data_IF_992828993987
#
_entry.id   IF_992828993987
#
_cell.length_a   1.000
_cell.length_b   1.000
_cell.length_c   1.000
_cell.angle_alpha   90.00
_cell.angle_beta   90.00
_cell.angle_gamma   90.00
#
_symmetry.space_group_name_H-M   'P 1'
#
loop_
_entity.id
_entity.type
_entity.pdbx_description
1 polymer ?
#
# COMPACT_ATOMS: atom_id res chain seq x y z
N UNK A 1 -0.89 -14.52 2.42
CA UNK A 1 -0.62 -13.62 1.47
C UNK A 1 -0.07 -12.84 2.92
N UNK A 2 1.24 -12.37 3.24
CA UNK A 2 1.76 -11.21 4.09
C UNK A 2 1.94 -9.99 3.65
N UNK A 3 1.52 -9.18 4.17
CA UNK A 3 1.34 -7.77 3.67
C UNK A 3 2.59 -7.25 3.59
N UNK A 4 3.01 -6.78 2.74
CA UNK A 4 4.62 -6.18 2.92
C UNK A 4 4.36 -4.45 3.13
N UNK A 5 5.26 -4.00 3.93
CA UNK A 5 4.93 -2.67 4.50
C UNK A 5 6.53 -2.15 3.67
N UNK A 6 6.34 -0.73 3.11
CA UNK A 6 6.61 -0.06 2.51
C UNK A 6 7.03 1.43 3.54
N UNK A 7 8.55 1.68 4.07
CA UNK A 7 8.57 2.84 4.69
C UNK A 7 8.79 3.93 3.97
N UNK A 8 8.64 4.71 3.65
CA UNK A 8 9.40 6.22 2.79
C UNK A 8 9.94 7.10 3.48
N UNK A 9 11.16 7.26 3.19
CA UNK A 9 11.84 8.34 4.18
C UNK A 9 12.24 9.90 3.31
N UNK A 10 11.48 11.19 3.43
CA UNK A 10 11.78 11.92 2.44
C UNK A 10 12.03 13.34 3.20
N UNK A 11 12.91 13.23 3.92
CA UNK A 11 13.08 14.71 5.02
C UNK A 11 14.48 15.76 4.09
N UNK A 12 13.78 16.95 3.56
CA UNK A 12 14.51 17.57 2.81
C UNK A 12 15.47 18.37 3.57
N UNK A 13 16.47 18.38 3.53
CA UNK A 13 17.49 18.89 3.91
C UNK A 13 17.84 19.03 5.83
N UNK A 14 16.97 18.48 6.57
CA UNK A 14 16.93 19.01 7.64
C UNK A 14 17.17 17.49 8.72
N UNK A 15 17.59 16.80 7.90
CA UNK A 15 18.16 15.63 8.99
C UNK A 15 19.10 14.63 8.60
N UNK A 16 20.53 14.46 8.45
CA UNK A 16 21.24 13.78 8.31
C UNK A 16 22.28 14.28 6.91
N UNK A 17 23.01 14.94 6.80
CA UNK A 17 24.44 15.09 6.22
C UNK A 17 24.75 14.01 5.11
N UNK A 18 24.28 13.49 4.34
CA UNK A 18 24.37 12.42 3.06
C UNK A 18 23.07 12.97 2.49
N UNK A 19 22.92 13.25 1.36
CA UNK A 19 21.87 13.16 0.00
C UNK A 19 21.79 12.21 0.01
N UNK A 20 20.40 11.88 0.78
CA UNK A 20 19.67 10.64 0.46
C UNK A 20 18.82 10.19 -0.76
N UNK A 21 19.16 11.58 -1.48
CA UNK A 21 18.04 11.53 -2.91
C UNK A 21 18.66 10.16 -4.26
N UNK A 22 19.16 9.53 -3.59
CA UNK A 22 19.49 8.08 -4.59
C UNK A 22 19.37 6.94 -3.90
N UNK A 23 18.95 6.61 -2.35
CA UNK A 23 18.86 5.34 -2.33
C UNK A 23 17.52 4.50 -2.29
N UNK A 24 16.02 5.61 -2.38
CA UNK A 24 15.06 5.08 -3.12
C UNK A 24 14.79 4.60 -4.33
N UNK A 25 15.29 4.91 -5.38
CA UNK A 25 15.01 4.41 -6.71
C UNK A 25 15.97 3.65 -7.52
N UNK A 26 17.32 2.84 -6.65
CA UNK A 26 18.14 1.93 -6.62
C UNK A 26 17.86 0.91 -6.77
N UNK A 27 16.84 0.34 -5.23
CA UNK A 27 16.37 -0.95 -4.80
C UNK A 27 15.27 -1.07 -6.12
N UNK A 28 14.41 -0.30 -6.33
CA UNK A 28 13.08 -0.42 -6.82
C UNK A 28 12.94 -0.78 -8.53
N UNK A 29 14.22 -0.12 -9.31
CA UNK A 29 14.91 -0.20 -10.55
C UNK A 29 14.07 1.17 -11.21
N UNK A 30 13.63 2.24 -10.47
CA UNK A 30 13.34 3.32 -11.00
C UNK A 30 14.25 4.20 -11.67
N UNK A 31 15.46 4.07 -11.52
CA UNK A 31 16.75 4.94 -11.59
C UNK A 31 16.53 5.85 -13.44
N UNK A 32 16.26 4.53 -14.26
CA UNK A 32 16.31 5.50 -15.37
C UNK A 32 14.80 6.30 -16.38
N UNK A 33 13.68 5.52 -15.03
CA UNK A 33 12.43 6.64 -15.36
C UNK A 33 12.76 8.08 -14.49
N UNK A 34 13.30 7.77 -13.47
CA UNK A 34 13.43 8.94 -13.26
C UNK A 34 15.00 9.94 -13.70
N UNK A 35 15.17 9.37 -14.01
CA UNK A 35 16.48 10.45 -15.20
C UNK A 35 16.13 10.67 -16.31
N UNK A 36 15.02 10.14 -16.83
CA UNK A 36 14.48 10.65 -17.90
C UNK A 36 12.91 11.30 -17.97
N UNK A 37 12.51 12.02 -16.74
CA UNK A 37 11.19 12.49 -16.23
C UNK A 37 11.76 13.54 -15.46
N UNK A 38 13.67 13.77 -14.76
CA UNK A 38 13.63 14.68 -14.03
C UNK A 38 14.05 15.86 -14.89
N UNK A 39 14.28 16.24 -16.31
CA UNK A 39 14.56 17.18 -16.72
C UNK A 39 12.92 17.47 -17.68
N UNK A 40 12.05 16.72 -17.44
CA UNK A 40 10.75 16.58 -18.02
C UNK A 40 9.57 17.69 -17.41
N UNK A 41 9.95 17.86 -15.97
CA UNK A 41 8.91 18.06 -14.90
C UNK A 41 9.14 18.68 -13.53
N UNK A 42 8.70 19.77 -13.01
CA UNK A 42 9.11 20.13 -11.50
C UNK A 42 9.33 18.63 -10.47
N UNK A 43 10.64 18.43 -10.23
CA UNK A 43 10.40 17.46 -8.85
C UNK A 43 9.51 17.14 -8.18
N UNK A 44 8.13 18.15 -7.82
CA UNK A 44 6.92 17.63 -7.20
C UNK A 44 6.13 16.62 -8.15
N UNK A 45 6.02 17.10 -9.44
CA UNK A 45 5.36 16.13 -10.04
C UNK A 45 6.33 14.61 -10.85
N UNK A 46 7.67 14.43 -10.53
CA UNK A 46 8.15 13.46 -10.96
C UNK A 46 8.01 12.53 -9.48
N UNK A 47 8.22 13.34 -8.07
CA UNK A 47 8.02 12.29 -6.99
C UNK A 47 6.21 11.43 -7.02
N UNK A 48 5.77 12.25 -7.19
CA UNK A 48 4.17 11.99 -7.34
C UNK A 48 4.30 11.06 -8.88
N UNK A 49 4.69 11.26 -9.95
CA UNK A 49 4.73 9.82 -10.39
C UNK A 49 5.15 8.20 -9.83
N UNK A 50 6.47 8.75 -9.14
CA UNK A 50 7.30 7.63 -8.98
C UNK A 50 6.26 7.44 -7.55
N UNK A 51 5.69 7.56 -6.97
CA UNK A 51 5.05 6.82 -5.55
C UNK A 51 3.34 6.41 -6.79
N UNK A 52 2.99 6.93 -7.73
CA UNK A 52 2.05 6.20 -8.63
C UNK A 52 2.47 5.06 -9.02
N UNK A 53 3.59 4.71 -9.76
CA UNK A 53 4.22 3.98 -9.89
C UNK A 53 4.79 2.86 -8.84
N UNK A 54 5.29 3.02 -7.92
CA UNK A 54 5.32 2.49 -6.65
C UNK A 54 4.49 1.01 -6.46
N UNK A 55 2.96 2.30 -6.32
CA UNK A 55 1.91 1.40 -5.81
C UNK A 55 1.57 0.79 -6.81
N UNK A 56 1.66 0.78 -8.10
CA UNK A 56 1.20 0.26 -9.58
C UNK A 56 2.10 -1.45 -9.65
N UNK A 57 3.32 -0.85 -9.32
CA UNK A 57 4.66 -2.35 -9.36
C UNK A 57 4.06 -3.18 -8.12
N UNK A 58 3.91 -2.45 -6.79
CA UNK A 58 3.39 -3.18 -5.88
C UNK A 58 2.11 -4.23 -5.77
N UNK A 59 0.90 -3.75 -6.40
CA UNK A 59 -0.26 -4.05 -6.89
C UNK A 59 -0.32 -5.65 -7.36
N UNK A 60 0.98 -5.67 -7.99
CA UNK A 60 1.26 -7.57 -8.38
C UNK A 60 1.67 -8.51 -7.40
N UNK A 61 1.82 -8.60 -6.48
CA UNK A 61 2.60 -9.43 -5.46
C UNK A 61 1.66 -9.59 -4.24
N UNK A 62 0.62 -8.56 -3.94
CA UNK A 62 -0.49 -8.61 -3.17
C UNK A 62 -0.62 -7.39 -1.95
N UNK A 63 -1.03 -7.25 -1.31
CA UNK A 63 -2.08 -5.96 -0.42
C UNK A 63 -0.45 -5.34 0.02
N UNK A 64 0.31 -4.29 -0.20
CA UNK A 64 1.27 -3.55 0.84
C UNK A 64 0.48 -2.74 1.34
N UNK A 65 1.14 -1.52 2.45
CA UNK A 65 0.79 -0.54 2.43
C UNK A 65 1.61 -0.26 2.88
N UNK A 66 1.89 1.35 2.13
CA UNK A 66 2.64 2.49 2.73
C UNK A 66 2.42 3.14 3.94
N UNK A 67 4.22 3.58 4.07
CA UNK A 67 3.82 4.48 5.18
C UNK A 67 4.96 5.43 4.70
N UNK A 68 4.53 6.74 4.65
CA UNK A 68 5.26 7.94 4.34
C UNK A 68 5.71 9.08 5.17
N UNK A 69 7.16 9.28 5.66
CA UNK A 69 7.19 10.29 6.74
C UNK A 69 8.09 11.44 6.10
N UNK A 70 8.09 12.39 6.46
CA UNK A 70 8.50 13.81 5.24
C UNK A 70 7.90 14.71 6.72
N UNK A 71 8.73 15.65 6.15
CA UNK A 71 9.02 17.32 7.17
C UNK A 71 8.75 18.68 6.20
N UNK A 72 9.63 18.37 4.72
CA UNK A 72 9.62 19.26 3.99
C UNK A 72 8.35 19.99 3.21
N UNK A 73 8.58 20.75 2.61
CA UNK A 73 7.20 21.53 1.40
C UNK A 73 6.77 20.34 0.16
N UNK A 74 7.83 19.98 -0.25
CA UNK A 74 8.32 19.10 -0.99
C UNK A 74 7.01 17.61 -0.75
N UNK A 75 6.88 17.11 0.40
CA UNK A 75 6.51 15.99 1.03
C UNK A 75 4.63 16.27 0.80
N UNK A 76 3.73 17.48 0.02
CA UNK A 76 2.64 17.35 0.38
C UNK A 76 2.03 16.69 -0.95
N UNK A 77 2.78 16.82 -2.20
CA UNK A 77 2.23 16.53 -3.10
C UNK A 77 2.50 14.68 -3.33
N UNK A 78 3.12 14.03 -2.95
CA UNK A 78 3.03 12.91 -2.48
C UNK A 78 1.94 12.32 -1.50
N UNK A 79 1.67 13.28 -0.09
CA UNK A 79 1.20 12.72 0.51
C UNK A 79 -0.53 12.29 0.25
N UNK A 80 -0.88 13.32 -0.79
CA UNK A 80 -2.02 13.48 -1.27
C UNK A 80 -2.44 11.68 -2.80
N UNK A 81 -1.34 11.44 -3.02
CA UNK A 81 -1.41 10.12 -3.62
C UNK A 81 -1.39 8.41 -3.25
N UNK A 82 -1.41 9.17 -1.03
CA UNK A 82 -1.63 8.25 -0.72
C UNK A 82 -2.90 7.41 -0.69
N UNK A 83 -3.14 6.42 -0.61
CA UNK A 83 -4.71 5.87 -0.52
C UNK A 83 -5.03 5.26 0.93
N UNK A 84 -6.39 5.52 0.94
CA UNK A 84 -7.02 4.97 2.77
C UNK A 84 -6.47 3.97 3.17
N UNK A 85 -5.25 2.97 2.53
CA UNK A 85 -4.69 1.75 3.28
C UNK A 85 -3.28 2.31 3.43
N UNK A 86 -2.89 3.57 3.39
CA UNK A 86 -1.79 4.09 3.60
C UNK A 86 -1.95 4.82 4.60
N UNK A 87 -0.31 5.05 5.16
CA UNK A 87 -0.02 6.15 6.18
C UNK A 87 1.05 7.10 5.73
N UNK A 88 0.53 8.20 6.52
CA UNK A 88 1.62 9.48 6.66
C UNK A 88 1.76 9.95 7.71
N UNK A 89 3.10 10.63 8.16
CA UNK A 89 3.70 10.92 9.27
C UNK A 89 4.35 12.56 8.99
N UNK A 90 3.59 13.09 9.00
CA UNK A 90 4.22 14.67 8.95
C UNK A 90 4.81 15.31 10.19
N UNK A 91 5.75 15.59 10.10
CA UNK A 91 6.72 16.60 11.20
C UNK A 91 5.66 17.54 11.86
N UNK A 92 5.15 17.23 12.87
CA UNK A 92 4.73 18.75 13.57
C UNK A 92 5.55 20.18 13.40
N UNK A 93 4.98 21.68 13.00
CA UNK A 93 5.77 22.72 12.87
C UNK A 93 6.40 22.77 11.86
N UNK A 94 6.83 21.89 10.75
CA UNK A 94 7.67 21.99 9.51
C UNK A 94 6.52 22.07 8.69
N UNK A 95 6.74 22.41 7.28
CA UNK A 95 5.87 22.74 6.24
C UNK A 95 4.85 21.85 5.72
N UNK A 96 5.29 20.32 5.65
CA UNK A 96 4.05 19.33 4.97
C UNK A 96 2.94 19.18 6.16
N UNK A 97 3.08 19.56 7.33
CA UNK A 97 2.33 19.09 8.83
C UNK A 97 1.30 20.19 8.38
N UNK A 98 1.87 21.51 8.08
CA UNK A 98 0.99 23.08 7.70
C UNK A 98 0.20 23.00 6.76
N UNK A 99 0.57 22.28 5.67
CA UNK A 99 -0.08 22.32 4.49
C UNK A 99 -1.05 21.15 4.43
N UNK A 100 -0.68 19.91 5.09
CA UNK A 100 -1.99 18.92 5.36
C UNK A 100 -3.17 19.63 6.28
N UNK A 101 -2.67 20.33 7.77
CA UNK A 101 -3.42 20.72 8.26
C UNK A 101 -4.98 21.65 7.93
N UNK A 102 -4.24 22.24 7.07
CA UNK A 102 -5.36 23.25 6.35
C UNK A 102 -6.16 22.66 5.65
N UNK A 103 -6.05 21.18 4.93
CA UNK A 103 -7.43 20.87 4.61
C UNK A 103 -6.98 19.11 4.55
N UNK A 104 -6.86 18.33 6.02
CA UNK A 104 -6.90 17.10 6.21
C UNK A 104 -7.69 16.28 5.08
N UNK A 105 -8.88 16.44 4.48
CA UNK A 105 -9.88 15.84 3.73
C UNK A 105 -8.83 15.56 2.76
N UNK A 106 -7.88 16.17 2.01
CA UNK A 106 -7.25 16.12 0.84
C UNK A 106 -6.50 14.48 1.00
N UNK A 107 -5.49 14.66 1.73
CA UNK A 107 -4.86 13.10 1.99
C UNK A 107 -6.00 12.21 2.73
N UNK A 108 -6.04 10.82 1.53
CA UNK A 108 -6.86 9.57 1.93
C UNK A 108 -6.34 9.30 2.89
N UNK A 109 -4.54 8.98 3.01
CA UNK A 109 -4.00 8.52 3.96
C UNK A 109 -4.62 8.97 5.51
N UNK A 110 -4.05 7.79 6.27
CA UNK A 110 -4.42 7.78 8.18
C UNK A 110 -3.31 9.00 8.06
N UNK A 111 -3.27 10.01 8.98
CA UNK A 111 -2.20 10.80 9.11
C UNK A 111 -1.95 10.81 11.01
N UNK A 112 -0.35 10.67 10.79
CA UNK A 112 0.00 10.48 12.41
C UNK A 112 1.06 11.20 12.19
N UNK A 113 0.72 12.44 13.06
CA UNK A 113 1.98 13.65 13.17
C UNK A 113 3.11 13.26 14.60
N UNK A 114 4.37 13.76 14.45
CA UNK A 114 5.12 13.42 14.94
C UNK A 114 5.81 15.06 15.61
N UNK A 115 6.76 14.91 16.52
CA UNK A 115 7.65 16.32 17.10
C UNK A 115 8.79 15.81 16.71
N UNK A 116 9.58 14.86 17.73
CA UNK A 116 10.81 14.74 17.05
C UNK A 116 11.15 12.83 17.35
N UNK A 117 12.26 12.55 17.22
CA UNK A 117 12.63 10.99 17.01
C UNK A 117 12.05 9.83 17.97
N UNK A 118 11.88 10.34 19.08
CA UNK A 118 11.44 9.28 20.40
C UNK A 118 9.68 8.86 19.71
N UNK A 119 9.07 10.62 19.52
CA UNK A 119 7.86 10.28 18.90
C UNK A 119 7.53 9.48 17.95
N UNK A 120 8.48 9.87 16.45
CA UNK A 120 8.37 9.06 15.06
C UNK A 120 8.77 7.92 15.30
N UNK A 121 9.95 7.19 16.24
CA UNK A 121 9.92 5.88 16.29
C UNK A 121 8.62 5.26 16.77
N UNK A 122 8.30 5.62 18.06
CA UNK A 122 6.99 5.19 19.11
C UNK A 122 5.47 4.95 18.02
N UNK A 123 5.58 6.17 17.21
CA UNK A 123 4.30 5.97 16.10
C UNK A 123 4.32 4.78 15.20
N UNK A 124 5.71 5.21 14.55
CA UNK A 124 5.85 3.87 13.31
C UNK A 124 5.61 2.56 14.50
N UNK A 125 6.21 2.17 14.87
CA UNK A 125 6.37 0.97 15.86
C UNK A 125 4.30 0.33 16.07
N UNK A 126 3.91 1.43 16.15
CA UNK A 126 2.50 1.88 16.35
C UNK A 126 2.09 0.74 15.07
N UNK A 127 1.88 1.74 14.11
CA UNK A 127 1.27 1.82 12.98
C UNK A 127 1.74 0.26 12.12
N UNK A 128 3.34 -0.09 12.21
CA UNK A 128 3.61 -1.55 12.29
C UNK A 128 3.21 -2.35 12.96
N UNK A 129 3.13 -2.46 14.26
CA UNK A 129 2.44 -3.42 15.02
C UNK A 129 1.26 -3.71 14.58
N UNK A 130 0.00 -2.78 14.15
CA UNK A 130 -1.43 -2.50 13.85
C UNK A 130 -1.28 -3.34 12.48
N UNK A 131 -0.45 -3.13 11.70
CA UNK A 131 -0.85 -3.66 10.28
C UNK A 131 -0.50 -5.31 10.39
N UNK A 132 0.75 -5.63 11.07
CA UNK A 132 0.77 -7.26 11.41
C UNK A 132 -0.39 -7.98 11.81
N UNK A 133 -0.87 -6.84 12.80
CA UNK A 133 -2.52 -7.21 13.65
C UNK A 133 -3.68 -7.62 12.27
N UNK A 134 -3.34 -6.48 11.78
CA UNK A 134 -5.03 -6.49 10.82
C UNK A 134 -4.07 -7.62 10.19
N UNK A 135 -3.03 -8.25 9.10
CA UNK A 135 -2.94 -9.32 8.38
C UNK A 135 -3.34 -10.38 9.56
N UNK A 136 -2.94 -10.97 10.44
CA UNK A 136 -3.35 -12.45 11.51
C UNK A 136 -4.66 -12.53 11.56
N UNK A 137 -5.65 -11.11 11.60
CA UNK A 137 -7.13 -11.07 11.73
C UNK A 137 -8.03 -11.96 9.84
N UNK A 138 -7.27 -10.92 9.03
CA UNK A 138 -7.60 -11.56 7.79
C UNK A 138 -7.15 -12.63 7.34
N UNK A 139 -5.78 -13.16 7.61
CA UNK A 139 -5.73 -14.46 7.98
C UNK A 139 -6.73 -15.40 8.66
N UNK A 140 -7.23 -15.25 9.65
CA UNK A 140 -7.45 -16.19 10.62
C UNK A 140 -9.13 -16.30 9.77
N UNK A 141 -9.74 -15.03 9.52
CA UNK A 141 -11.10 -14.52 9.14
C UNK A 141 -11.23 -15.51 7.75
N UNK A 142 -10.23 -15.56 6.37
CA UNK A 142 -10.22 -16.06 5.64
C UNK A 142 -10.27 -17.69 5.64
N UNK A 143 -9.82 -18.29 6.94
CA UNK A 143 -9.72 -19.23 7.36
C UNK A 143 -10.49 -19.93 8.31
N UNK A 144 -11.66 -18.70 8.85
CA UNK A 144 -12.86 -19.56 9.36
C UNK A 144 -14.38 -19.20 8.00
N UNK A 145 -13.62 -18.24 6.83
CA UNK A 145 -15.06 -18.49 5.65
C UNK A 145 -14.41 -19.37 4.97
N UNK A 146 -13.39 -20.45 5.11
CA UNK A 146 -12.98 -20.98 3.84
C UNK A 146 -13.62 -22.25 4.97
N UNK A 147 -13.98 -22.69 6.28
CA UNK A 147 -15.04 -23.49 7.05
C UNK A 147 -15.99 -24.14 7.04
N UNK A 148 -16.81 -22.83 6.18
CA UNK A 148 -18.42 -23.23 6.88
C UNK A 148 -19.49 -23.56 4.90
N UNK A 149 -18.49 -23.84 4.15
CA UNK A 149 -19.25 -24.49 3.23
C UNK A 149 -18.98 -25.85 3.09
N UNK A 150 -19.94 -26.75 4.12
CA UNK A 150 -20.22 -28.11 4.19
C UNK A 150 -21.50 -28.21 4.48
N UNK A 151 -22.62 -27.24 4.06
CA UNK A 151 -23.79 -27.67 4.31
C UNK A 151 -24.17 -28.79 3.73
N UNK A 152 -24.62 -29.93 3.65
CA UNK A 152 -24.96 -31.03 3.42
C UNK A 152 -26.07 -31.00 2.38
N UNK A 153 -25.93 -31.48 1.34
CA UNK A 153 -27.46 -31.61 0.35
C UNK A 153 -26.46 -33.28 0.12
N UNK A 154 -26.77 -34.51 1.07
CA UNK A 154 -27.04 -36.06 0.54
C UNK A 154 -28.37 -36.93 -0.34
N UNK A 155 -27.73 -36.57 -1.28
CA UNK A 155 -28.67 -37.48 -2.38
C UNK A 155 -28.07 -37.89 -3.55
N UNK A 156 -27.14 -39.26 -2.84
CA UNK A 156 -27.04 -40.89 -4.05
C UNK A 156 -28.44 -41.61 -4.28
N UNK A 157 -28.59 -41.81 -5.39
CA UNK A 157 -28.83 -42.60 -5.83
C UNK A 157 -29.33 -42.85 -7.34
N UNK A 158 -28.34 -43.44 -8.33
CA UNK A 158 -28.78 -44.23 -9.59
C UNK A 158 -29.65 -45.66 -9.37
N UNK A 159 -30.74 -44.78 -10.24
CA UNK A 159 -31.22 -46.24 -10.96
C UNK A 159 -32.91 -46.29 -11.58
N UNK A 160 -32.79 -46.78 -12.81
CA UNK A 160 -34.16 -46.60 -13.33
C UNK A 160 -33.72 -46.63 -14.77
N UNK A 161 -33.92 -47.49 -15.83
CA UNK A 161 -34.08 -47.66 -16.90
C UNK A 161 -35.38 -46.72 -18.84
N UNK A 162 -34.54 -46.07 -19.46
CA UNK A 162 -35.32 -45.76 -20.27
C UNK A 162 -35.27 -46.61 -21.70
N UNK A 163 -36.09 -47.40 -23.03
CA UNK A 163 -35.71 -47.93 -23.95
C UNK A 163 -35.53 -47.06 -25.01
N UNK A 164 -35.03 -48.64 -25.78
CA UNK A 164 -34.28 -48.75 -27.15
C UNK A 164 -34.96 -47.76 -27.88
N UNK A 165 -34.59 -47.13 -29.11
CA UNK A 165 -34.85 -47.41 -30.26
C UNK A 165 -34.03 -47.59 -31.50
N UNK A 166 -34.93 -48.27 -32.09
CA UNK A 166 -34.13 -49.55 -33.51
C UNK A 166 -33.62 -48.45 -34.66
N UNK A 167 -32.54 -49.07 -34.92
CA UNK A 167 -32.34 -48.15 -36.51
C UNK A 167 -32.31 -49.97 -37.24
N UNK A 168 -32.81 -49.38 -38.44
CA UNK A 168 -33.37 -50.64 -39.34
C UNK A 168 -32.64 -50.11 -40.70
N UNK A 169 -31.21 -50.21 -41.18
CA UNK A 169 -31.00 -50.82 -42.79
C UNK A 169 -31.12 -52.04 -43.13
N UNK A 170 -31.93 -51.60 -44.48
CA UNK A 170 -31.58 -52.30 -45.75
C UNK A 170 -31.56 -51.23 -46.90
#
# INVERSE_FOLDING_TARGET
>A
MAAAIVVVFDFDKTIIDVDGDNWGIDELGFTDLFNQLLPTMPWNSLMGLIIERIQASISKEGSKKIIYLGDGAGDYCPSLKLTEADYVMPRKNFPVWGLISKNPLLVKAEIHEWIDGEEMERVLLQIIERISREEMVCSNSAQLFSADCKLQTLSTASHGASPQALSVTQ
#
